data_IF_182367977292
#
_entry.id   IF_182367977292
#
_cell.length_a   1.000
_cell.length_b   1.000
_cell.length_c   1.000
_cell.angle_alpha   90.00
_cell.angle_beta   90.00
_cell.angle_gamma   90.00
#
_symmetry.space_group_name_H-M   'P 1'
#
loop_
_entity.id
_entity.type
_entity.pdbx_description
1 polymer ?
#
# COMPACT_ATOMS: atom_id res chain seq x y z
N UNK A 1 1.69 61.41 39.50
CA UNK A 1 0.55 60.76 38.87
C UNK A 1 -0.08 61.02 37.57
N UNK A 2 0.19 60.02 36.75
CA UNK A 2 -0.51 58.58 36.92
C UNK A 2 0.25 57.67 35.48
N UNK A 3 0.82 56.71 35.64
CA UNK A 3 1.58 55.83 34.77
C UNK A 3 0.49 54.78 34.20
N UNK A 4 0.01 55.13 32.87
CA UNK A 4 -0.85 54.54 32.46
C UNK A 4 -0.04 53.07 31.26
N UNK A 5 0.51 52.14 32.06
CA UNK A 5 0.95 51.34 31.62
C UNK A 5 -0.80 50.05 30.18
N UNK A 6 -0.69 50.98 29.16
CA UNK A 6 -1.29 49.57 28.47
C UNK A 6 -0.71 48.46 28.34
N UNK A 7 -1.32 47.35 29.18
CA UNK A 7 -1.24 46.07 28.98
C UNK A 7 -1.90 45.33 27.78
N UNK A 8 -0.80 45.22 26.33
CA UNK A 8 -1.84 44.95 25.58
C UNK A 8 -1.73 43.36 25.28
N UNK A 9 -2.09 42.64 25.94
CA UNK A 9 -2.54 41.24 25.72
C UNK A 9 -1.85 40.70 24.29
N UNK A 10 -0.64 40.40 23.92
CA UNK A 10 -0.05 39.68 22.62
C UNK A 10 -1.14 38.04 23.30
N UNK A 11 -2.13 37.97 23.05
CA UNK A 11 -3.02 36.86 22.23
C UNK A 11 -1.90 36.08 21.14
N UNK A 12 -1.13 35.86 20.98
CA UNK A 12 -0.44 34.98 20.18
C UNK A 12 -1.41 33.29 19.64
N UNK A 13 -2.46 33.58 18.68
CA UNK A 13 -3.31 32.64 18.35
C UNK A 13 -2.30 31.70 17.62
N UNK A 14 -2.00 30.61 18.20
CA UNK A 14 -1.12 29.85 17.41
C UNK A 14 -2.04 29.27 16.30
N UNK A 15 -1.71 30.06 15.03
CA UNK A 15 -2.88 29.23 14.26
C UNK A 15 -2.23 28.15 13.75
N UNK A 16 -3.42 26.75 14.09
CA UNK A 16 -3.37 25.34 14.01
C UNK A 16 -3.65 25.37 12.51
N UNK A 17 -2.14 25.12 11.44
CA UNK A 17 -2.71 24.68 10.40
C UNK A 17 -3.06 23.57 10.14
N UNK A 18 -4.26 23.97 9.33
CA UNK A 18 -5.26 22.70 9.07
C UNK A 18 -4.73 21.65 8.42
N UNK A 19 -5.00 20.28 8.67
CA UNK A 19 -4.42 19.27 8.77
C UNK A 19 -4.81 19.03 7.33
N UNK A 20 -3.75 18.94 6.26
CA UNK A 20 -4.13 18.99 4.69
C UNK A 20 -4.26 17.02 4.30
N UNK A 21 -5.03 16.13 3.56
CA UNK A 21 -5.38 14.94 3.02
C UNK A 21 -5.00 15.25 1.88
N UNK A 22 -3.92 14.31 1.61
CA UNK A 22 -3.84 13.57 0.37
C UNK A 22 -4.02 12.26 0.02
N UNK A 23 -4.70 11.85 -1.23
CA UNK A 23 -5.00 10.80 -1.33
C UNK A 23 -4.23 10.27 -2.61
N UNK A 24 -3.53 9.05 -2.69
CA UNK A 24 -2.75 9.05 -3.48
C UNK A 24 -3.05 7.49 -3.68
N UNK A 25 -3.25 6.84 -5.15
CA UNK A 25 -4.06 5.34 -6.01
C UNK A 25 -2.82 4.76 -6.80
N UNK A 26 -2.80 3.70 -6.79
CA UNK A 26 -1.97 3.35 -8.00
C UNK A 26 -2.56 2.10 -8.38
N UNK A 27 -2.58 1.18 -9.27
CA UNK A 27 -3.03 0.75 -10.51
C UNK A 27 -1.89 -0.82 -9.94
N UNK A 28 -2.34 -2.22 -9.48
CA UNK A 28 -1.27 -3.09 -9.66
C UNK A 28 -2.37 -3.91 -10.42
N UNK A 29 -1.16 -4.65 -11.49
CA UNK A 29 -2.05 -5.93 -12.01
C UNK A 29 -1.75 -7.27 -11.04
N UNK A 30 -3.07 -7.92 -11.99
CA UNK A 30 -2.07 -9.57 -11.54
C UNK A 30 -1.21 -10.26 -11.76
N UNK A 31 -0.35 -10.90 -10.77
CA UNK A 31 0.81 -11.45 -11.12
C UNK A 31 1.07 -12.52 -11.24
N UNK A 32 -0.40 -13.80 -10.64
CA UNK A 32 -0.50 -14.83 -10.73
C UNK A 32 -1.74 -15.23 -9.95
N UNK A 33 -2.56 -16.55 -10.50
CA UNK A 33 -3.60 -16.89 -8.97
C UNK A 33 -2.82 -18.15 -8.68
N UNK A 34 -3.10 -18.56 -7.76
CA UNK A 34 -2.10 -19.48 -7.44
C UNK A 34 -2.51 -19.83 -5.90
N UNK A 35 -2.28 -21.09 -5.35
CA UNK A 35 -2.43 -21.57 -3.88
C UNK A 35 -1.43 -21.39 -3.47
N UNK A 36 -1.35 -19.96 -3.39
CA UNK A 36 -0.09 -19.27 -1.76
C UNK A 36 -0.72 -19.03 -0.68
N UNK A 37 -0.32 -18.95 0.62
CA UNK A 37 -0.65 -18.26 1.53
C UNK A 37 0.58 -18.53 2.41
N UNK A 38 1.34 -17.49 2.44
CA UNK A 38 2.67 -17.57 3.30
C UNK A 38 2.44 -17.14 4.89
N UNK A 39 1.11 -17.02 5.24
CA UNK A 39 0.71 -15.99 6.40
C UNK A 39 0.02 -17.41 7.06
N UNK A 40 -1.20 -18.29 6.59
CA UNK A 40 -1.87 -18.89 6.68
C UNK A 40 -1.21 -20.49 6.60
N UNK A 41 -0.84 -20.73 5.55
CA UNK A 41 -0.23 -22.09 5.19
C UNK A 41 1.24 -21.75 4.51
N UNK A 42 2.17 -21.45 5.69
CA UNK A 42 3.38 -21.34 5.12
C UNK A 42 3.91 -22.45 4.88
N UNK A 43 4.58 -22.86 3.20
CA UNK A 43 5.70 -23.80 2.68
C UNK A 43 4.33 -25.00 1.97
N UNK A 44 2.75 -24.80 2.28
CA UNK A 44 2.35 -25.95 1.99
C UNK A 44 1.45 -25.25 0.86
N UNK A 45 0.38 -25.93 0.16
CA UNK A 45 -0.82 -25.22 -0.74
C UNK A 45 -1.75 -24.73 0.33
N UNK A 46 -1.92 -23.23 0.08
CA UNK A 46 -3.13 -22.99 0.25
C UNK A 46 -4.44 -23.92 -0.13
N UNK A 47 -5.63 -24.16 1.00
CA UNK A 47 -6.96 -24.45 0.61
C UNK A 47 -7.84 -23.87 -0.28
N UNK A 48 -7.22 -22.66 -0.39
CA UNK A 48 -7.88 -21.08 -1.32
C UNK A 48 -6.85 -21.41 -2.51
N UNK A 49 -7.67 -20.77 -3.42
CA UNK A 49 -6.31 -19.72 -4.61
C UNK A 49 -6.60 -18.46 -4.08
N UNK A 50 -5.50 -17.96 -4.73
CA UNK A 50 -5.50 -16.19 -3.99
C UNK A 50 -4.76 -15.73 -5.37
N UNK A 51 -5.54 -14.66 -5.77
CA UNK A 51 -4.51 -13.88 -6.60
C UNK A 51 -3.67 -12.67 -6.22
N UNK A 52 -2.67 -12.88 -6.47
CA UNK A 52 -1.38 -12.19 -6.05
C UNK A 52 -0.93 -10.63 -7.13
N UNK A 53 -0.44 -9.75 -6.28
CA UNK A 53 -0.17 -8.70 -7.01
C UNK A 53 1.28 -7.86 -6.00
N UNK A 54 1.61 -6.83 -7.14
CA UNK A 54 2.95 -6.47 -6.23
C UNK A 54 4.25 -6.92 -6.98
N UNK A 55 5.46 -7.13 -5.91
CA UNK A 55 6.11 -7.80 -5.64
C UNK A 55 6.46 -9.38 -6.27
N UNK A 56 6.92 -9.15 -7.38
CA UNK A 56 7.12 -10.55 -8.35
C UNK A 56 7.77 -11.61 -7.72
N UNK A 57 8.73 -11.18 -6.26
CA UNK A 57 9.36 -12.30 -5.49
C UNK A 57 8.05 -13.16 -4.45
N UNK A 58 7.24 -12.92 -4.55
CA UNK A 58 6.02 -13.37 -3.83
C UNK A 58 6.52 -14.91 -3.72
N UNK A 59 6.31 -15.07 -2.68
CA UNK A 59 6.46 -16.89 -2.73
C UNK A 59 5.50 -17.26 -1.35
N UNK A 60 5.77 -18.74 -1.20
CA UNK A 60 5.51 -19.73 0.18
C UNK A 60 5.81 -19.17 1.59
N UNK A 61 7.01 -18.57 1.25
CA UNK A 61 8.10 -18.16 2.26
C UNK A 61 8.00 -16.48 1.91
N UNK A 62 7.54 -16.00 3.20
CA UNK A 62 8.37 -14.70 3.13
C UNK A 62 9.06 -14.17 4.46
N UNK A 63 10.16 -13.44 3.99
CA UNK A 63 11.81 -12.95 4.55
C UNK A 63 11.52 -11.60 4.71
N UNK A 64 12.27 -11.19 5.75
CA UNK A 64 12.25 -9.22 5.42
C UNK A 64 12.64 -8.82 4.66
N UNK A 65 13.73 -9.44 4.29
CA UNK A 65 14.68 -8.60 2.81
C UNK A 65 13.39 -8.76 1.52
N UNK A 66 12.43 -9.43 1.62
CA UNK A 66 11.45 -9.46 0.32
C UNK A 66 10.85 -7.91 0.60
N UNK A 67 11.02 -7.21 1.37
CA UNK A 67 10.31 -6.22 1.46
C UNK A 67 10.91 -5.09 1.75
N UNK A 68 12.27 -5.23 1.84
CA UNK A 68 13.34 -4.35 1.31
C UNK A 68 13.51 -3.97 0.25
N UNK A 69 13.39 -2.33 -0.15
CA UNK A 69 14.20 -1.81 -1.14
C UNK A 69 14.77 -1.42 -0.72
N UNK A 70 16.43 -1.71 -1.17
CA UNK A 70 18.02 -0.79 -0.87
C UNK A 70 17.90 0.62 -1.94
N UNK A 71 17.41 0.57 -2.81
CA UNK A 71 17.55 1.47 -3.65
C UNK A 71 16.16 2.31 -4.04
N UNK A 72 15.15 2.61 -3.48
CA UNK A 72 13.77 3.15 -3.93
C UNK A 72 13.70 4.84 -5.69
N UNK A 73 15.04 4.99 -4.95
CA UNK A 73 15.16 6.13 -6.19
C UNK A 73 16.00 5.60 -7.49
N UNK A 74 16.43 4.55 -7.53
CA UNK A 74 16.83 3.61 -8.57
C UNK A 74 15.68 3.04 -9.19
N UNK A 75 14.69 3.21 -10.54
CA UNK A 75 13.93 2.58 -10.77
C UNK A 75 14.54 2.13 -12.32
N UNK A 76 15.64 2.38 -13.06
CA UNK A 76 16.01 1.65 -14.17
C UNK A 76 16.38 -0.14 -13.49
N UNK A 77 15.85 -0.68 -15.20
CA UNK A 77 16.30 -2.53 -14.62
C UNK A 77 14.73 -2.87 -13.89
N UNK A 78 13.77 -1.92 -12.99
CA UNK A 78 12.96 -3.04 -11.60
C UNK A 78 11.63 -2.83 -12.12
N UNK A 79 11.24 -2.34 -13.72
CA UNK A 79 9.59 -2.90 -14.25
C UNK A 79 9.25 -4.05 -14.28
N UNK A 80 10.28 -5.31 -13.75
CA UNK A 80 9.16 -6.80 -14.25
C UNK A 80 9.55 -7.04 -12.63
N UNK A 81 10.17 -6.04 -11.49
CA UNK A 81 10.32 -6.34 -10.00
C UNK A 81 8.72 -6.34 -9.31
N UNK A 82 7.79 -5.85 -9.78
CA UNK A 82 6.54 -5.17 -9.67
C UNK A 82 5.16 -5.52 -10.91
N UNK A 83 4.36 -5.92 -10.68
CA UNK A 83 2.64 -5.39 -11.45
C UNK A 83 2.56 -4.42 -10.77
N UNK A 84 2.92 -3.44 -9.75
CA UNK A 84 2.57 -1.78 -9.76
C UNK A 84 3.02 -0.66 -10.84
N UNK A 85 2.32 0.05 -11.04
CA UNK A 85 2.42 0.82 -11.87
C UNK A 85 3.45 1.94 -11.35
N UNK A 86 3.45 2.13 -10.16
CA UNK A 86 4.73 2.98 -9.82
C UNK A 86 5.82 1.90 -9.32
N UNK A 87 7.00 2.21 -10.01
CA UNK A 87 7.98 1.42 -9.74
C UNK A 87 9.14 2.49 -8.80
N UNK A 88 9.79 1.65 -8.01
CA UNK A 88 9.95 0.14 -7.62
C UNK A 88 8.80 -0.65 -6.38
N UNK A 89 7.74 0.23 -5.92
CA UNK A 89 7.14 -0.15 -5.09
C UNK A 89 6.73 -1.92 -5.10
N UNK A 90 7.48 -2.54 -4.19
CA UNK A 90 7.53 -3.81 -3.82
C UNK A 90 6.58 -4.32 -2.93
N UNK A 91 5.36 -3.73 -2.45
CA UNK A 91 4.34 -4.02 -1.67
C UNK A 91 3.98 -4.97 -1.78
N UNK A 92 3.21 -6.20 -1.36
CA UNK A 92 2.71 -7.29 -1.32
C UNK A 92 1.94 -7.41 -1.20
N UNK A 93 0.52 -8.15 -2.25
CA UNK A 93 -1.47 -8.16 -1.73
C UNK A 93 -1.45 -9.63 -2.75
N UNK A 94 -2.16 -10.52 -1.65
CA UNK A 94 -2.99 -11.58 -2.01
C UNK A 94 -4.32 -10.96 -1.47
N UNK A 95 -5.05 -11.72 -2.47
CA UNK A 95 -6.58 -12.03 -1.78
C UNK A 95 -7.23 -13.03 -2.33
N UNK A 96 -8.36 -13.71 -2.03
CA UNK A 96 -8.52 -14.94 -2.65
C UNK A 96 -9.80 -14.80 -3.62
N UNK A 97 -8.85 -15.53 -4.91
CA UNK A 97 -9.86 -15.30 -6.02
C UNK A 97 -10.71 -15.47 -6.36
N UNK A 98 -11.84 -14.76 -7.20
CA UNK A 98 -13.40 -14.85 -7.43
C UNK A 98 -13.48 -15.48 -8.46
N UNK A 99 -14.20 -16.48 -9.11
CA UNK A 99 -14.86 -17.38 -9.28
C UNK A 99 -16.38 -16.87 -10.05
N UNK A 100 -16.72 -17.05 -11.09
CA UNK A 100 -18.08 -17.48 -11.96
C UNK A 100 -18.38 -18.43 -12.17
N UNK A 101 -19.81 -19.27 -11.95
CA UNK A 101 -20.39 -20.43 -11.97
C UNK A 101 -21.04 -20.11 -12.88
N UNK A 102 -20.61 -20.72 -14.51
CA UNK A 102 -21.31 -21.41 -15.87
C UNK A 102 -21.43 -22.52 -16.06
N UNK A 103 -22.34 -23.35 -16.24
CA UNK A 103 -23.06 -24.01 -16.77
C UNK A 103 -22.36 -25.14 -15.90
N UNK A 104 -22.53 -25.03 -14.68
CA UNK A 104 -21.85 -26.01 -13.62
C UNK A 104 -20.27 -26.24 -13.45
N UNK A 105 -19.46 -25.23 -14.30
CA UNK A 105 -18.08 -24.88 -13.83
C UNK A 105 -17.93 -23.84 -13.22
N UNK A 106 -16.57 -23.68 -12.56
CA UNK A 106 -16.43 -22.16 -12.19
C UNK A 106 -14.71 -21.85 -12.95
N UNK A 107 -14.84 -20.52 -13.20
CA UNK A 107 -14.29 -19.75 -14.16
C UNK A 107 -13.25 -18.49 -13.22
N UNK A 108 -12.52 -18.46 -13.12
CA UNK A 108 -11.75 -17.48 -12.72
C UNK A 108 -12.04 -16.12 -13.31
N UNK A 109 -12.18 -15.09 -12.25
CA UNK A 109 -12.69 -13.87 -12.75
C UNK A 109 -11.13 -12.90 -12.95
N UNK A 110 -11.33 -12.46 -14.07
CA UNK A 110 -9.91 -11.49 -13.86
C UNK A 110 -10.39 -10.39 -12.96
N UNK A 111 -8.84 -10.42 -12.17
CA UNK A 111 -8.91 -9.34 -10.94
C UNK A 111 -7.53 -8.58 -11.13
N UNK A 112 -7.86 -7.03 -10.26
CA UNK A 112 -6.76 -5.67 -10.23
C UNK A 112 -6.71 -5.67 -9.44
N UNK A 113 -5.67 -5.16 -8.70
CA UNK A 113 -6.02 -4.53 -7.13
C UNK A 113 -5.91 -2.77 -7.52
N UNK A 114 -6.38 -2.10 -6.72
CA UNK A 114 -5.69 -0.87 -6.28
C UNK A 114 -5.72 -0.14 -5.18
N UNK A 115 -4.67 0.53 -5.09
CA UNK A 115 -4.03 0.32 -3.31
C UNK A 115 -4.41 1.72 -3.27
N UNK A 116 -5.23 2.23 -2.30
CA UNK A 116 -5.35 3.73 -1.85
C UNK A 116 -4.57 4.20 -0.36
N UNK A 117 -3.37 5.26 -0.72
CA UNK A 117 -3.38 5.38 0.24
C UNK A 117 -3.49 6.84 0.76
N UNK A 118 -3.95 7.38 2.07
CA UNK A 118 -4.44 8.50 2.75
C UNK A 118 -2.87 9.04 3.59
N UNK A 119 -2.75 10.55 3.03
CA UNK A 119 -1.59 11.19 3.17
C UNK A 119 -2.09 12.35 4.15
N UNK A 120 -1.75 12.47 5.33
CA UNK A 120 -2.25 13.58 6.09
C UNK A 120 -1.14 14.31 6.58
N UNK A 121 -0.54 15.31 6.14
CA UNK A 121 -0.10 16.41 6.21
C UNK A 121 -0.13 17.28 7.84
N UNK A 122 0.46 16.91 8.75
CA UNK A 122 0.46 17.33 10.01
C UNK A 122 1.24 18.36 10.39
N UNK A 123 1.37 19.63 10.06
CA UNK A 123 2.34 20.46 11.04
C UNK A 123 2.33 20.64 12.09
N UNK A 124 4.03 20.35 12.10
CA UNK A 124 4.10 20.66 14.11
C UNK A 124 3.68 18.90 14.66
N UNK A 125 3.34 18.20 14.02
CA UNK A 125 3.56 16.72 14.91
C UNK A 125 4.68 15.94 14.63
N UNK A 126 5.63 15.92 15.18
CA UNK A 126 6.78 14.66 15.23
C UNK A 126 6.35 13.66 15.85
#
# INVERSE_FOLDING_TARGET
AMMLLILVGLLHTVAVEAATTKLFAQNVGLLVDTRLDPLVNPNTCSGHVHSIYGNAEFGATLKPSDFEDQDWRKIAGKENQTTSEVIPNLSLYWAPSLYILKDGIYHLTPSSARTYYRIEHRPNVF
#
